data_IF_088336478641
#
_entry.id   IF_088336478641
#
_cell.length_a   1.000
_cell.length_b   1.000
_cell.length_c   1.000
_cell.angle_alpha   90.00
_cell.angle_beta   90.00
_cell.angle_gamma   90.00
#
_symmetry.space_group_name_H-M   'P 1'
#
loop_
_entity.id
_entity.type
_entity.pdbx_description
1 polymer ?
#
# COMPACT_ATOMS: atom_id res chain seq x y z
N UNK A 1 -30.84 10.17 -18.68
CA UNK A 1 -30.63 11.17 -19.82
C UNK A 1 -29.37 12.00 -19.37
N UNK A 2 -28.35 12.03 -19.76
CA UNK A 2 -27.38 12.83 -19.66
C UNK A 2 -26.67 12.77 -21.30
N UNK A 3 -27.21 13.54 -22.46
CA UNK A 3 -26.73 14.25 -23.16
C UNK A 3 -25.61 14.91 -22.78
N UNK A 4 -24.31 15.02 -23.10
CA UNK A 4 -23.33 15.97 -22.88
C UNK A 4 -22.87 16.09 -24.50
N UNK A 5 -23.26 17.52 -24.84
CA UNK A 5 -23.28 18.02 -26.21
C UNK A 5 -21.35 18.34 -26.82
N UNK A 6 -20.91 17.32 -27.59
CA UNK A 6 -19.38 17.49 -27.98
C UNK A 6 -18.98 16.27 -28.38
N UNK A 7 -19.63 15.40 -27.91
CA UNK A 7 -18.82 13.87 -27.97
C UNK A 7 -20.19 13.01 -29.46
N UNK A 8 -20.34 12.85 -30.40
CA UNK A 8 -20.36 12.30 -31.38
C UNK A 8 -19.54 10.55 -30.82
N UNK A 9 -20.54 10.37 -30.15
CA UNK A 9 -20.14 8.48 -30.03
C UNK A 9 -21.26 8.25 -31.02
N UNK A 10 -20.21 7.96 -32.46
CA UNK A 10 -20.99 6.61 -33.62
C UNK A 10 -21.20 5.71 -32.83
N UNK A 11 -21.66 4.86 -31.54
CA UNK A 11 -22.23 3.82 -31.21
C UNK A 11 -24.17 3.64 -31.08
N UNK A 12 -24.36 3.17 -31.95
CA UNK A 12 -26.12 3.08 -31.69
C UNK A 12 -25.95 2.60 -30.27
N UNK A 13 -27.28 3.02 -29.64
CA UNK A 13 -27.48 2.25 -28.42
C UNK A 13 -28.00 0.56 -28.41
N UNK A 14 -28.21 0.33 -29.35
CA UNK A 14 -28.19 -1.69 -29.34
C UNK A 14 -27.23 -1.85 -29.77
N UNK A 15 -25.87 -1.31 -29.87
CA UNK A 15 -24.53 -1.96 -30.51
C UNK A 15 -23.85 -1.67 -29.54
N UNK A 16 -24.27 -0.53 -27.83
CA UNK A 16 -23.64 -0.34 -26.97
C UNK A 16 -23.39 -1.26 -26.28
N UNK A 17 -22.09 -2.35 -25.65
CA UNK A 17 -21.33 -3.03 -24.40
C UNK A 17 -20.98 -2.67 -23.71
N UNK A 18 -21.64 -2.06 -22.71
CA UNK A 18 -20.86 -1.84 -21.13
C UNK A 18 -20.60 -2.75 -20.33
N UNK A 19 -19.04 -2.83 -20.11
CA UNK A 19 -18.46 -3.69 -19.27
C UNK A 19 -17.77 -2.63 -18.03
N UNK A 20 -17.93 -3.41 -16.51
CA UNK A 20 -16.95 -2.93 -15.44
C UNK A 20 -16.33 -4.54 -15.24
N UNK A 21 -14.73 -4.33 -15.63
CA UNK A 21 -14.03 -5.53 -15.34
C UNK A 21 -15.06 -6.57 -15.84
N UNK A 22 -14.98 -8.05 -15.67
CA UNK A 22 -15.45 -9.24 -16.63
C UNK A 22 -17.46 -8.96 -16.25
N UNK A 23 -17.69 -7.84 -15.89
CA UNK A 23 -18.85 -7.75 -15.45
C UNK A 23 -19.84 -6.64 -16.54
N UNK A 24 -20.96 -7.24 -17.33
CA UNK A 24 -21.94 -6.83 -18.58
C UNK A 24 -22.66 -5.88 -17.60
N UNK A 25 -22.76 -4.38 -17.50
CA UNK A 25 -24.05 -3.63 -16.98
C UNK A 25 -25.14 -3.81 -18.20
N UNK A 26 -26.13 -4.09 -16.91
CA UNK A 26 -27.17 -4.14 -17.93
C UNK A 26 -28.10 -2.64 -17.92
N UNK A 27 -28.55 -2.62 -18.68
CA UNK A 27 -29.77 -1.38 -18.73
C UNK A 27 -30.68 -0.95 -17.76
N UNK A 28 -31.24 -1.76 -17.19
CA UNK A 28 -32.32 -2.09 -15.74
C UNK A 28 -31.95 -2.22 -15.08
N UNK A 29 -30.65 -2.17 -14.83
CA UNK A 29 -30.20 -2.02 -13.03
C UNK A 29 -29.29 -0.71 -12.86
N UNK A 30 -29.65 -0.54 -12.19
CA UNK A 30 -28.99 0.55 -11.52
C UNK A 30 -27.47 1.11 -11.28
N UNK A 31 -26.72 1.76 -11.76
CA UNK A 31 -24.82 1.83 -11.51
C UNK A 31 -24.69 1.80 -10.00
N UNK A 32 -25.26 1.85 -8.94
CA UNK A 32 -25.15 1.20 -7.40
C UNK A 32 -25.15 -0.60 -7.34
N UNK A 33 -26.11 -1.27 -7.90
CA UNK A 33 -25.95 -2.45 -7.93
C UNK A 33 -24.85 -2.73 -7.89
N UNK A 34 -23.74 -2.12 -9.47
CA UNK A 34 -22.39 -2.50 -9.68
C UNK A 34 -21.46 -1.81 -8.72
N UNK A 35 -21.97 -0.78 -7.62
CA UNK A 35 -21.17 -0.41 -6.75
C UNK A 35 -19.90 0.79 -7.78
N UNK A 36 -21.00 1.33 -8.70
CA UNK A 36 -20.50 3.03 -9.36
C UNK A 36 -21.18 4.16 -8.97
N UNK A 37 -20.52 5.54 -9.06
CA UNK A 37 -19.56 5.56 -9.39
C UNK A 37 -18.36 4.91 -8.37
N UNK A 38 -17.07 4.20 -9.02
CA UNK A 38 -15.80 4.53 -7.66
C UNK A 38 -14.38 5.06 -9.22
N UNK A 39 -13.86 5.14 -7.84
CA UNK A 39 -12.30 5.66 -8.41
C UNK A 39 -11.73 4.27 -8.92
N UNK A 40 -11.90 2.94 -8.29
CA UNK A 40 -10.96 1.78 -8.43
C UNK A 40 -11.66 1.36 -9.45
N UNK A 41 -13.03 1.76 -10.21
CA UNK A 41 -13.53 0.92 -11.29
C UNK A 41 -13.76 1.41 -12.65
N UNK A 42 -12.98 1.36 -13.79
CA UNK A 42 -13.41 1.43 -14.78
C UNK A 42 -14.45 1.25 -15.41
N UNK A 43 -15.27 2.05 -16.56
CA UNK A 43 -16.39 0.89 -17.11
C UNK A 43 -15.47 1.34 -19.04
N UNK A 44 -15.77 0.36 -19.22
CA UNK A 44 -15.18 0.33 -21.01
C UNK A 44 -17.01 0.15 -21.47
N UNK A 45 -16.87 0.92 -22.75
CA UNK A 45 -17.95 1.23 -23.36
C UNK A 45 -16.94 0.24 -24.84
N UNK A 46 -17.69 -1.02 -25.22
CA UNK A 46 -17.75 -1.97 -26.42
C UNK A 46 -18.53 -1.38 -27.88
N UNK A 47 -18.42 -1.50 -28.91
CA UNK A 47 -19.02 -1.57 -30.01
C UNK A 47 -19.61 -2.86 -30.35
N UNK A 48 -20.26 -3.81 -29.97
CA UNK A 48 -20.96 -4.91 -29.97
C UNK A 48 -20.63 -5.18 -31.85
N UNK A 49 -21.32 -4.39 -32.56
CA UNK A 49 -20.93 -4.77 -33.95
C UNK A 49 -19.45 -4.64 -34.54
N UNK A 50 -18.59 -4.16 -34.11
CA UNK A 50 -17.57 -4.33 -34.08
C UNK A 50 -16.36 -5.44 -33.53
N UNK A 51 -17.08 -6.40 -32.73
CA UNK A 51 -16.30 -7.52 -32.04
C UNK A 51 -17.05 -8.49 -32.30
N UNK A 52 -17.21 -8.69 -33.56
CA UNK A 52 -18.36 -9.70 -34.08
C UNK A 52 -16.94 -10.48 -34.98
N UNK A 53 -16.70 -11.77 -34.98
CA UNK A 53 -16.17 -12.05 -35.75
C UNK A 53 -16.18 -11.87 -38.09
N UNK A 54 -17.39 -11.80 -38.05
CA UNK A 54 -17.83 -11.35 -39.62
C UNK A 54 -18.19 -9.87 -39.29
N UNK A 55 -17.37 -8.68 -38.88
CA UNK A 55 -17.93 -7.32 -38.77
C UNK A 55 -17.51 -6.96 -40.04
N UNK A 56 -18.06 -6.18 -40.55
CA UNK A 56 -17.91 -5.65 -41.68
C UNK A 56 -16.31 -4.78 -41.54
N UNK A 57 -15.77 -4.59 -42.35
CA UNK A 57 -14.61 -3.69 -41.93
C UNK A 57 -15.22 -2.34 -42.09
N UNK A 58 -14.66 -1.09 -41.17
CA UNK A 58 -14.47 -0.07 -41.02
C UNK A 58 -14.71 0.61 -42.71
N UNK A 59 -15.89 1.61 -43.04
CA UNK A 59 -16.07 1.94 -44.58
C UNK A 59 -14.07 2.81 -44.46
N UNK A 60 -13.73 2.87 -45.32
CA UNK A 60 -12.47 3.70 -46.06
C UNK A 60 -13.25 5.44 -45.61
N UNK A 61 -12.22 5.76 -44.77
CA UNK A 61 -12.04 6.89 -44.37
C UNK A 61 -12.23 7.91 -45.81
N UNK A 62 -13.35 9.00 -46.04
CA UNK A 62 -13.53 9.66 -47.31
C UNK A 62 -12.92 10.83 -46.78
N UNK A 63 -11.69 10.92 -47.49
CA UNK A 63 -10.99 12.30 -47.49
C UNK A 63 -11.52 13.31 -48.86
N UNK A 64 -12.15 14.23 -48.35
CA UNK A 64 -12.83 15.25 -48.95
C UNK A 64 -11.56 15.87 -49.40
N UNK A 65 -10.77 15.76 -50.57
CA UNK A 65 -9.83 16.72 -51.44
C UNK A 65 -9.95 17.93 -51.91
N UNK A 66 -10.27 19.27 -51.29
CA UNK A 66 -10.64 19.97 -51.72
C UNK A 66 -10.07 20.25 -53.74
N UNK A 67 -10.98 20.27 -54.34
CA UNK A 67 -10.66 20.43 -55.68
C UNK A 67 -10.72 21.73 -56.51
N UNK A 68 -9.06 22.26 -56.43
CA UNK A 68 -9.21 23.42 -56.84
C UNK A 68 -9.13 23.12 -58.58
N UNK A 69 -10.16 24.06 -59.09
CA UNK A 69 -9.88 23.74 -61.09
C UNK A 69 -9.02 24.30 -61.56
N UNK A 70 -8.84 23.26 -62.83
CA UNK A 70 -7.90 24.10 -63.56
C UNK A 70 -7.66 25.11 -64.00
N UNK A 71 -6.94 26.00 -64.22
CA UNK A 71 -7.44 27.48 -65.16
C UNK A 71 -7.63 27.61 -66.68
N UNK A 72 -8.65 28.10 -67.40
CA UNK A 72 -8.80 28.17 -68.52
C UNK A 72 -7.81 28.42 -69.32
N UNK A 73 -7.50 27.71 -71.03
CA UNK A 73 -6.55 28.06 -71.77
C UNK A 73 -6.82 29.52 -72.09
N UNK A 74 -5.22 30.22 -72.34
CA UNK A 74 -5.15 31.42 -72.80
C UNK A 74 -5.85 31.76 -74.11
N UNK A 75 -6.58 32.56 -74.54
CA UNK A 75 -7.21 32.97 -75.71
C UNK A 75 -7.14 34.45 -76.03
N UNK A 76 -6.85 34.83 -77.22
CA UNK A 76 -6.75 36.54 -77.38
C UNK A 76 -8.10 37.02 -77.32
N UNK A 77 -9.21 36.12 -77.00
CA UNK A 77 -10.52 36.85 -77.52
C UNK A 77 -10.73 37.24 -76.13
N UNK A 78 -10.26 36.52 -75.22
CA UNK A 78 -10.39 36.72 -73.35
C UNK A 78 -9.82 37.64 -73.15
N UNK A 79 -9.06 38.41 -73.44
CA UNK A 79 -7.85 39.57 -72.79
C UNK A 79 -7.18 40.23 -74.32
N UNK A 80 -8.05 40.77 -74.66
CA UNK A 80 -7.57 41.87 -75.85
C UNK A 80 -6.29 42.57 -75.39
N UNK A 81 -5.13 42.62 -76.14
CA UNK A 81 -4.02 43.60 -75.93
C UNK A 81 -3.62 44.63 -76.24
N UNK A 82 -3.49 46.06 -76.26
CA UNK A 82 -2.92 47.12 -77.42
C UNK A 82 -1.72 46.35 -78.83
N UNK A 83 -1.12 45.57 -77.98
CA UNK A 83 -0.02 44.83 -79.06
C UNK A 83 -0.44 44.05 -80.17
N UNK A 84 -1.62 43.41 -79.69
CA UNK A 84 -1.98 41.91 -80.66
C UNK A 84 -2.44 43.02 -82.38
N UNK A 85 -2.12 44.19 -82.26
CA UNK A 85 -2.34 44.74 -84.22
C UNK A 85 -1.50 45.06 -84.27
N UNK A 86 0.05 45.11 -83.44
CA UNK A 86 1.07 45.68 -83.77
C UNK A 86 1.48 44.99 -85.37
N UNK A 87 2.15 46.04 -86.18
CA UNK A 87 2.62 45.77 -87.21
C UNK A 87 3.96 45.46 -87.02
N UNK A 88 4.94 44.60 -86.53
CA UNK A 88 6.04 44.15 -85.84
C UNK A 88 6.34 43.30 -85.66
N UNK A 89 6.70 41.74 -85.81
CA UNK A 89 6.12 40.49 -85.69
C UNK A 89 6.53 39.99 -84.13
N UNK A 90 7.81 40.82 -83.99
CA UNK A 90 8.21 40.61 -82.31
C UNK A 90 7.45 41.30 -81.32
N UNK A 91 6.84 42.27 -82.03
CA UNK A 91 5.91 43.26 -80.77
C UNK A 91 4.47 42.49 -80.57
N UNK A 92 4.17 41.80 -81.60
CA UNK A 92 3.14 41.03 -81.89
C UNK A 92 3.04 39.68 -81.15
N UNK A 93 4.05 38.75 -80.86
CA UNK A 93 4.27 37.42 -80.33
C UNK A 93 4.37 38.12 -78.65
N UNK A 94 5.00 39.04 -78.36
CA UNK A 94 4.91 39.46 -76.61
C UNK A 94 3.85 39.23 -76.47
N UNK A 95 2.95 39.94 -76.05
CA UNK A 95 0.92 39.65 -75.54
C UNK A 95 0.78 37.87 -76.07
N UNK A 96 1.01 37.44 -76.96
CA UNK A 96 1.20 35.59 -76.65
C UNK A 96 2.12 35.23 -75.79
N UNK A 97 3.27 35.55 -75.70
CA UNK A 97 3.81 34.84 -74.91
C UNK A 97 3.55 35.52 -72.93
N UNK A 98 3.65 36.96 -73.12
CA UNK A 98 2.80 36.98 -71.77
C UNK A 98 1.50 36.19 -71.06
N UNK A 99 0.73 36.48 -72.05
CA UNK A 99 -1.14 35.15 -71.86
C UNK A 99 -0.23 33.60 -71.45
N UNK A 100 0.86 33.12 -71.96
CA UNK A 100 0.93 31.97 -71.94
C UNK A 100 1.68 31.88 -70.66
N UNK A 101 2.70 33.19 -70.67
CA UNK A 101 3.70 32.99 -68.90
C UNK A 101 2.52 33.30 -68.12
N UNK A 102 1.61 34.20 -68.37
CA UNK A 102 0.69 33.95 -66.88
C UNK A 102 -0.10 32.75 -66.55
N UNK A 103 -1.20 32.12 -67.63
CA UNK A 103 -1.53 31.22 -67.33
C UNK A 103 -0.67 29.98 -66.81
N UNK A 104 0.80 29.72 -67.57
CA UNK A 104 1.78 28.78 -66.41
C UNK A 104 1.94 29.27 -65.17
N UNK A 105 1.60 30.35 -64.88
CA UNK A 105 1.96 31.02 -63.35
C UNK A 105 0.28 30.77 -62.58
N UNK A 106 -0.73 30.51 -63.47
CA UNK A 106 -2.11 30.34 -63.07
C UNK A 106 -1.57 28.57 -62.42
N UNK A 107 -1.67 27.69 -63.70
CA UNK A 107 -1.59 26.46 -63.41
C UNK A 107 -0.34 26.13 -62.14
N UNK A 108 0.67 26.38 -62.25
CA UNK A 108 1.59 26.65 -61.18
C UNK A 108 1.28 26.59 -59.70
N UNK A 109 0.32 27.78 -59.70
CA UNK A 109 0.17 28.54 -58.42
C UNK A 109 -1.34 27.14 -57.70
N UNK A 110 -2.05 26.74 -58.81
CA UNK A 110 -3.11 25.67 -58.64
C UNK A 110 -2.70 24.58 -58.23
N UNK A 111 -1.37 23.90 -58.66
CA UNK A 111 -1.16 23.10 -58.38
C UNK A 111 -0.47 22.73 -56.89
N UNK A 112 0.41 24.32 -56.87
CA UNK A 112 1.36 24.21 -55.50
C UNK A 112 0.13 24.26 -54.56
N UNK A 113 -1.11 24.92 -54.40
CA UNK A 113 -2.18 25.07 -53.62
C UNK A 113 -2.53 24.04 -53.44
N UNK A 114 -3.07 23.03 -54.25
CA UNK A 114 -3.75 21.43 -53.93
C UNK A 114 -2.66 20.93 -53.26
N UNK A 115 -1.22 20.44 -53.37
CA UNK A 115 0.05 19.95 -52.86
C UNK A 115 -0.19 20.10 -51.41
N UNK A 116 -0.46 21.90 -51.40
CA UNK A 116 0.03 21.78 -49.63
C UNK A 116 -1.28 21.51 -49.18
N UNK A 117 -2.55 21.77 -49.48
CA UNK A 117 -3.68 21.02 -48.98
C UNK A 117 -3.93 19.72 -48.67
N UNK A 118 -3.19 19.16 -49.67
CA UNK A 118 -2.85 17.78 -49.35
C UNK A 118 -1.47 17.72 -48.21
N UNK A 119 -0.89 18.27 -48.37
CA UNK A 119 0.08 18.15 -47.00
C UNK A 119 -0.48 18.38 -45.41
N UNK A 120 -1.34 19.53 -45.70
CA UNK A 120 -1.68 19.75 -44.51
C UNK A 120 -3.37 18.85 -44.15
N UNK A 121 -3.81 18.07 -44.77
CA UNK A 121 -4.18 16.86 -44.90
C UNK A 121 -3.63 15.62 -44.06
N UNK A 122 -2.66 15.32 -44.88
CA UNK A 122 -1.56 14.27 -44.19
C UNK A 122 -0.56 14.29 -42.90
N UNK A 123 -0.59 15.96 -42.89
CA UNK A 123 -0.52 15.77 -41.13
C UNK A 123 -1.30 15.77 -40.36
N UNK A 124 -3.09 16.45 -40.67
CA UNK A 124 -3.86 15.86 -39.79
C UNK A 124 -4.23 14.75 -39.39
N UNK A 125 -4.10 14.31 -40.55
CA UNK A 125 -4.33 12.80 -40.71
C UNK A 125 -3.13 11.74 -39.71
N UNK A 126 -2.03 12.61 -39.76
CA UNK A 126 -0.38 11.37 -39.20
C UNK A 126 -0.60 12.33 -37.44
N UNK A 127 -1.91 13.73 -37.54
CA UNK A 127 -1.69 13.78 -35.84
C UNK A 127 -2.68 12.68 -34.82
N UNK A 128 -4.03 12.96 -35.77
CA UNK A 128 -5.10 11.77 -35.69
C UNK A 128 -5.09 10.75 -35.52
N UNK A 129 -3.76 9.59 -35.97
CA UNK A 129 -2.87 8.42 -36.14
C UNK A 129 -1.90 8.45 -34.82
N UNK A 130 -1.38 9.81 -34.34
CA UNK A 130 -0.13 9.75 -33.35
C UNK A 130 -1.26 9.76 -32.06
N UNK A 131 -0.95 8.63 -31.69
CA UNK A 131 -1.78 8.06 -29.94
C UNK A 131 -2.29 9.58 -29.16
N UNK A 132 -2.74 10.04 -29.18
CA UNK A 132 -2.71 10.96 -27.95
C UNK A 132 -2.44 10.72 -27.00
N UNK A 133 -1.88 11.25 -26.38
CA UNK A 133 -1.46 11.56 -25.08
C UNK A 133 -0.14 11.30 -24.26
N UNK A 134 0.19 10.22 -24.64
CA UNK A 134 1.90 10.26 -24.11
C UNK A 134 2.74 10.28 -25.16
N UNK A 135 3.63 11.24 -24.75
CA UNK A 135 5.47 11.69 -25.30
C UNK A 135 6.68 11.35 -24.47
N UNK A 136 6.45 11.17 -23.47
CA UNK A 136 6.98 11.15 -22.17
C UNK A 136 6.81 10.44 -20.94
N UNK A 137 7.68 9.35 -20.35
CA UNK A 137 6.88 8.91 -18.54
C UNK A 137 6.41 9.63 -18.11
N UNK A 138 6.78 10.44 -17.87
CA UNK A 138 5.70 11.73 -16.82
C UNK A 138 4.26 12.31 -17.76
N UNK A 139 3.97 11.69 -18.57
CA UNK A 139 2.41 11.41 -19.19
C UNK A 139 1.96 10.32 -18.74
N UNK A 140 2.64 9.07 -17.82
CA UNK A 140 2.28 8.02 -17.63
C UNK A 140 1.11 8.61 -16.03
N UNK A 141 1.37 10.07 -15.73
CA UNK A 141 0.45 9.98 -14.60
C UNK A 141 0.09 11.64 -15.19
N UNK A 142 -1.41 12.16 -14.56
CA UNK A 142 -1.62 13.22 -14.51
C UNK A 142 -1.56 14.10 -13.59
N UNK A 143 -0.28 15.21 -14.00
CA UNK A 143 0.72 15.94 -12.93
C UNK A 143 -0.21 16.93 -12.30
N UNK A 144 -1.63 17.28 -12.38
CA UNK A 144 -2.73 18.01 -11.53
C UNK A 144 -2.94 17.02 -10.32
N UNK A 145 -3.23 15.37 -10.56
CA UNK A 145 -3.39 14.65 -9.62
C UNK A 145 -2.19 14.40 -8.76
N UNK A 146 -0.99 14.46 -8.95
CA UNK A 146 -0.04 14.21 -8.31
C UNK A 146 0.24 15.33 -7.25
N UNK A 147 -0.26 16.64 -7.74
CA UNK A 147 0.45 18.00 -7.35
C UNK A 147 -1.32 18.06 -6.07
N UNK A 148 -1.90 18.15 -6.53
CA UNK A 148 -3.18 17.71 -5.25
C UNK A 148 -2.73 16.13 -4.14
N UNK A 149 -2.55 15.09 -4.56
CA UNK A 149 -2.28 14.31 -3.81
C UNK A 149 -1.04 14.50 -2.64
N UNK A 150 -0.02 15.23 -3.06
CA UNK A 150 1.28 15.95 -3.08
C UNK A 150 0.88 16.67 -1.58
N UNK A 151 -0.22 18.22 -2.06
CA UNK A 151 -1.16 19.22 -0.89
C UNK A 151 -1.54 18.14 0.01
N UNK A 152 -2.53 17.29 -0.15
CA UNK A 152 -3.37 17.01 0.43
C UNK A 152 -2.62 15.97 1.19
N UNK A 153 -1.94 15.00 0.85
CA UNK A 153 -0.69 14.57 2.38
C UNK A 153 -0.12 15.45 2.72
N UNK A 154 0.74 16.41 2.62
CA UNK A 154 1.33 17.64 2.94
C UNK A 154 0.27 17.89 4.15
N UNK A 155 -0.76 18.71 3.43
CA UNK A 155 -2.00 19.17 4.55
C UNK A 155 -2.72 17.75 5.65
N UNK A 156 -2.98 16.91 5.56
CA UNK A 156 -3.20 15.46 6.30
C UNK A 156 -1.40 15.28 6.94
N UNK A 157 -0.20 15.44 6.77
CA UNK A 157 0.77 15.14 7.71
C UNK A 157 0.89 16.50 8.53
N UNK A 158 0.31 17.68 8.39
CA UNK A 158 0.54 18.89 9.83
C UNK A 158 -0.10 18.61 10.09
N UNK A 159 -1.45 17.89 10.23
CA UNK A 159 -2.57 18.02 11.18
C UNK A 159 -2.38 16.85 12.24
N UNK A 160 -1.89 15.83 11.32
CA UNK A 160 -1.77 14.44 12.10
C UNK A 160 -0.20 15.12 13.42
N UNK A 161 0.65 15.85 12.87
CA UNK A 161 1.97 16.45 13.55
C UNK A 161 1.47 16.90 14.72
N UNK A 162 0.28 18.06 14.53
CA UNK A 162 -0.49 18.75 15.39
C UNK A 162 -1.03 18.13 16.73
N UNK A 163 -1.62 17.08 16.12
CA UNK A 163 -2.18 16.11 17.00
C UNK A 163 -1.66 15.29 17.90
N UNK A 164 -0.47 14.79 17.41
CA UNK A 164 0.43 13.92 17.94
C UNK A 164 1.32 14.74 18.85
N UNK A 165 1.36 16.41 18.64
CA UNK A 165 2.32 17.13 19.80
C UNK A 165 0.82 17.56 20.96
N UNK A 166 -0.47 17.86 20.26
CA UNK A 166 -1.16 18.08 21.70
C UNK A 166 -1.23 16.55 22.51
N UNK A 167 -1.15 15.69 22.10
CA UNK A 167 -1.26 14.11 22.44
C UNK A 167 -0.07 14.22 23.39
N UNK A 168 1.23 14.53 23.07
CA UNK A 168 2.29 14.53 23.84
C UNK A 168 2.55 15.40 25.18
N UNK A 169 1.56 16.45 25.20
CA UNK A 169 1.29 17.18 26.40
C UNK A 169 0.52 16.89 26.99
N UNK A 170 -0.68 16.05 26.62
CA UNK A 170 -1.76 15.27 27.75
C UNK A 170 -1.32 14.34 28.20
N UNK A 171 -0.09 13.36 28.09
CA UNK A 171 0.46 11.79 28.18
C UNK A 171 1.49 12.54 28.95
N UNK A 172 1.99 13.68 28.92
CA UNK A 172 3.22 13.98 29.70
C UNK A 172 2.43 14.42 30.81
N UNK A 173 0.96 14.99 31.00
CA UNK A 173 0.38 15.30 32.35
C UNK A 173 -0.33 14.32 33.18
N UNK A 174 -1.11 13.49 32.32
CA UNK A 174 -0.86 12.14 33.13
C UNK A 174 0.06 11.66 33.41
N UNK A 175 1.10 11.56 33.17
CA UNK A 175 2.39 11.01 33.90
C UNK A 175 2.36 11.49 34.77
N UNK A 176 2.60 12.68 34.77
CA UNK A 176 2.76 13.89 36.04
C UNK A 176 1.81 13.18 37.50
N UNK A 177 0.57 13.34 37.10
CA UNK A 177 -0.43 13.12 37.68
C UNK A 177 -0.20 11.78 38.32
N UNK A 178 0.27 11.02 37.70
CA UNK A 178 0.30 9.55 38.30
C UNK A 178 1.53 9.20 39.34
N UNK A 179 2.68 9.78 38.81
CA UNK A 179 3.72 9.91 39.99
C UNK A 179 3.56 10.81 41.18
N UNK A 180 2.50 11.71 40.91
CA UNK A 180 1.91 12.35 42.31
C UNK A 180 1.38 11.41 43.09
N UNK A 181 0.21 10.80 42.42
CA UNK A 181 -0.58 9.69 42.97
C UNK A 181 0.61 9.02 43.88
N UNK A 182 1.14 8.33 43.14
CA UNK A 182 2.48 6.92 44.09
C UNK A 182 2.79 7.90 45.05
N UNK A 183 3.50 9.27 45.01
CA UNK A 183 4.01 9.58 46.02
C UNK A 183 2.90 10.26 47.24
N UNK A 184 1.95 10.23 47.32
CA UNK A 184 1.07 10.41 48.22
C UNK A 184 1.41 9.60 49.49
N UNK A 185 1.98 9.85 51.06
CA UNK A 185 2.06 8.93 51.88
C UNK A 185 1.05 9.34 52.92
N UNK A 186 -0.14 8.46 53.09
CA UNK A 186 -0.99 7.82 54.02
C UNK A 186 0.10 7.26 55.19
N UNK A 187 1.06 6.88 55.35
CA UNK A 187 1.63 6.12 56.40
C UNK A 187 1.67 7.05 57.85
N UNK A 188 1.62 8.71 57.31
CA UNK A 188 2.47 9.23 58.64
C UNK A 188 0.96 9.51 59.17
N UNK A 189 -0.30 9.33 58.93
CA UNK A 189 -1.21 9.70 59.27
C UNK A 189 -1.93 8.71 60.81
N UNK A 190 -1.74 7.56 60.18
CA UNK A 190 -1.68 6.13 60.82
C UNK A 190 -0.85 6.41 62.26
N UNK A 191 0.68 6.56 61.97
CA UNK A 191 1.77 6.23 63.00
C UNK A 191 1.02 6.93 64.09
N UNK A 192 0.90 8.59 64.26
CA UNK A 192 0.78 8.75 64.75
C UNK A 192 -0.38 8.57 65.64
N UNK A 193 -1.71 8.20 65.06
CA UNK A 193 -2.96 7.65 66.16
C UNK A 193 -2.58 6.34 66.20
N UNK A 194 -1.88 5.56 65.79
CA UNK A 194 -1.67 4.06 66.25
C UNK A 194 -0.67 4.44 67.52
N UNK A 195 0.19 5.25 67.95
CA UNK A 195 1.10 5.74 68.90
C UNK A 195 0.48 6.75 70.19
N UNK A 196 -0.82 7.51 69.98
CA UNK A 196 -1.34 8.10 70.76
C UNK A 196 -2.64 6.56 71.58
N UNK A 197 -2.81 5.89 70.72
CA UNK A 197 -3.71 4.72 71.16
C UNK A 197 -2.99 3.90 72.43
N UNK A 198 -1.98 3.65 71.82
CA UNK A 198 -0.66 2.80 72.82
C UNK A 198 -0.15 3.85 73.90
N UNK A 199 -0.01 5.18 74.09
CA UNK A 199 0.18 5.80 74.87
C UNK A 199 -1.06 6.03 75.88
N UNK A 200 -2.57 5.57 75.62
CA UNK A 200 -3.50 5.76 76.60
C UNK A 200 -4.09 4.30 77.41
N UNK A 201 -3.19 3.57 76.61
CA UNK A 201 -3.51 2.38 76.89
C UNK A 201 -3.10 1.87 78.41
N UNK A 202 -2.29 3.01 79.32
CA UNK A 202 -2.09 3.12 80.93
C UNK A 202 -3.26 3.80 81.46
N UNK A 203 -4.05 4.36 80.99
CA UNK A 203 -5.01 5.30 81.54
C UNK A 203 -6.27 3.93 81.60
N UNK A 204 -6.47 2.84 80.23
CA UNK A 204 -7.28 2.16 80.65
C UNK A 204 -7.14 0.95 81.67
N UNK A 205 -5.88 0.45 81.88
CA UNK A 205 -5.30 -0.09 82.74
C UNK A 205 -5.57 0.27 84.28
N UNK A 206 -5.34 1.71 84.60
CA UNK A 206 -5.95 2.39 85.75
C UNK A 206 -6.76 2.39 86.08
N UNK A 207 -8.16 2.52 84.83
CA UNK A 207 -9.46 2.49 85.65
C UNK A 207 -9.88 1.24 85.66
N UNK A 208 -9.34 -0.23 84.65
CA UNK A 208 -9.54 -1.11 85.40
C UNK A 208 -9.03 -1.67 86.58
N UNK A 209 -7.76 -1.08 87.05
CA UNK A 209 -7.66 -1.62 88.61
C UNK A 209 -8.39 -0.70 89.60
N UNK A 210 -8.52 0.98 89.28
CA UNK A 210 -10.06 0.96 89.94
C UNK A 210 -11.09 0.30 90.33
N UNK A 211 -11.44 -0.06 89.28
CA UNK A 211 -12.73 -0.80 89.28
C UNK A 211 -12.78 -2.17 89.91
N UNK A 212 -11.85 -2.85 89.75
CA UNK A 212 -11.07 -4.07 90.35
C UNK A 212 -11.15 -3.64 92.18
N UNK A 213 -10.87 -2.76 92.45
CA UNK A 213 -10.81 -2.22 93.65
C UNK A 213 -11.95 -2.06 94.20
N UNK A 214 -12.62 -1.26 93.61
CA UNK A 214 -14.14 -1.24 93.71
C UNK A 214 -15.06 -2.15 93.96
N UNK A 215 -15.15 -3.00 93.30
CA UNK A 215 -15.62 -4.35 93.36
C UNK A 215 -14.92 -5.37 94.58
N UNK A 216 -14.05 -5.72 94.81
CA UNK A 216 -13.39 -6.06 96.00
C UNK A 216 -13.82 -4.80 97.35
N UNK A 217 -13.90 -4.10 97.01
CA UNK A 217 -14.35 -3.36 98.23
C UNK A 217 -16.31 -3.70 98.34
N UNK A 218 -17.17 -3.30 97.63
CA UNK A 218 -18.17 -3.61 97.74
C UNK A 218 -18.34 -5.07 97.90
N UNK A 219 -18.23 -6.07 97.53
CA UNK A 219 -17.80 -7.57 97.70
C UNK A 219 -17.46 -7.65 99.51
N UNK A 220 -16.61 -6.52 100.12
CA UNK A 220 -16.11 -6.90 101.47
C UNK A 220 -17.40 -6.21 102.14
N UNK A 221 -18.15 -5.09 101.61
CA UNK A 221 -19.20 -4.51 102.14
C UNK A 221 -20.32 -5.52 102.50
N UNK A 222 -20.58 -6.51 101.42
CA UNK A 222 -21.93 -6.99 101.28
C UNK A 222 -21.60 -8.32 102.03
N UNK A 223 -20.63 -9.04 102.15
CA UNK A 223 -20.11 -10.02 103.06
C UNK A 223 -19.80 -9.26 104.55
N UNK A 224 -19.42 -7.83 105.00
CA UNK A 224 -19.55 -7.48 106.66
C UNK A 224 -21.25 -7.57 106.43
N UNK A 225 -21.85 -7.07 106.19
CA UNK A 225 -23.45 -7.01 106.23
C UNK A 225 -24.38 -7.87 106.06
N UNK A 226 -24.08 -9.08 105.43
CA UNK A 226 -24.66 -10.33 105.55
C UNK A 226 -24.60 -11.24 106.75
N UNK A 227 -22.84 -11.24 107.04
CA UNK A 227 -22.30 -11.66 108.18
C UNK A 227 -22.70 -10.96 109.50
N UNK A 228 -23.00 -9.61 109.54
CA UNK A 228 -23.99 -9.25 110.74
C UNK A 228 -25.47 -9.68 110.61
N UNK A 229 -25.67 -9.72 109.66
CA UNK A 229 -27.65 -9.76 109.53
C UNK A 229 -27.91 -11.67 109.86
N UNK A 230 -26.96 -12.49 109.27
CA UNK A 230 -26.94 -14.13 109.74
C UNK A 230 -26.46 -14.50 111.10
N UNK A 231 -26.27 -13.47 111.94
CA UNK A 231 -25.63 -13.62 113.30
C UNK A 231 -24.40 -14.94 113.00
N UNK A 232 -23.55 -14.77 112.25
CA UNK A 232 -22.48 -15.65 112.39
C UNK A 232 -21.03 -15.04 112.55
N UNK A 233 -20.95 -13.87 113.47
CA UNK A 233 -20.13 -12.96 113.73
C UNK A 233 -19.08 -13.53 115.06
N UNK A 234 -17.77 -14.19 114.42
CA UNK A 234 -16.89 -14.61 115.03
C UNK A 234 -17.08 -13.81 116.58
N UNK A 235 -16.70 -14.32 117.85
CA UNK A 235 -16.83 -13.84 119.03
C UNK A 235 -15.88 -12.17 119.45
N UNK A 236 -14.84 -11.96 118.35
CA UNK A 236 -14.09 -10.79 118.53
C UNK A 236 -14.08 -9.62 117.75
N UNK A 237 -15.69 -9.83 116.53
CA UNK A 237 -15.57 -8.37 115.65
C UNK A 237 -17.39 -8.13 116.17
N UNK A 238 -17.19 -6.83 116.54
CA UNK A 238 -18.20 -5.92 117.07
C UNK A 238 -19.05 -5.32 115.81
N UNK A 239 -20.53 -4.96 115.89
CA UNK A 239 -20.75 -4.43 114.67
C UNK A 239 -20.11 -2.60 114.39
N UNK A 240 -19.75 -2.31 115.68
CA UNK A 240 -18.93 -0.82 115.67
C UNK A 240 -17.73 -0.90 115.24
N UNK A 241 -16.73 -2.04 115.01
CA UNK A 241 -15.72 -2.07 114.47
C UNK A 241 -15.60 -2.37 112.92
N UNK A 242 -17.14 -3.29 112.67
CA UNK A 242 -17.60 -3.43 111.20
C UNK A 242 -17.77 -2.25 110.44
N UNK A 243 -18.03 -1.16 111.18
CA UNK A 243 -19.00 0.09 110.70
C UNK A 243 -17.33 0.96 110.59
N UNK A 244 -16.86 1.16 111.50
CA UNK A 244 -15.40 1.57 111.76
C UNK A 244 -14.54 1.26 110.29
N UNK A 245 -14.56 0.26 109.93
CA UNK A 245 -13.48 -0.21 108.95
C UNK A 245 -13.67 0.28 107.66
N UNK A 246 -15.59 0.61 107.42
CA UNK A 246 -15.87 1.53 106.52
C UNK A 246 -15.08 2.67 106.00
N UNK A 247 -15.08 3.48 107.16
CA UNK A 247 -14.87 5.08 107.20
C UNK A 247 -13.71 4.88 106.04
N UNK A 248 -12.51 4.51 106.44
CA UNK A 248 -11.19 4.66 105.62
C UNK A 248 -11.50 4.10 104.18
N UNK A 249 -12.24 3.34 103.92
CA UNK A 249 -12.63 2.83 102.42
C UNK A 249 -13.02 4.12 101.54
N UNK A 250 -14.25 4.63 102.09
CA UNK A 250 -15.51 5.40 101.54
C UNK A 250 -14.57 6.82 101.52
N UNK A 251 -13.56 6.77 102.72
CA UNK A 251 -12.37 8.48 102.24
C UNK A 251 -11.27 7.92 101.19
N UNK A 252 -11.08 6.67 100.37
CA UNK A 252 -10.18 6.39 99.86
C UNK A 252 -10.83 6.14 98.46
N UNK A 253 -12.49 5.82 98.68
CA UNK A 253 -13.08 6.20 97.51
C UNK A 253 -13.35 7.58 96.71
N UNK A 254 -14.05 8.92 97.99
CA UNK A 254 -14.19 9.98 97.65
C UNK A 254 -12.94 10.68 97.62
N UNK A 255 -11.78 10.64 98.33
CA UNK A 255 -10.56 11.22 97.78
C UNK A 255 -9.53 10.90 96.53
N UNK A 256 -9.68 9.74 96.45
CA UNK A 256 -8.55 9.43 95.40
C UNK A 256 -9.45 8.45 94.02
N UNK A 257 -10.13 7.41 94.48
CA UNK A 257 -10.74 6.68 93.42
C UNK A 257 -11.64 7.24 92.12
N UNK A 258 -12.51 7.98 92.84
CA UNK A 258 -13.98 8.68 92.14
C UNK A 258 -12.58 10.10 91.33
N UNK A 259 -12.07 10.93 91.91
CA UNK A 259 -11.26 11.98 91.22
C UNK A 259 -10.58 11.28 90.03
N UNK A 260 -9.76 10.20 90.57
CA UNK A 260 -8.78 9.50 89.74
C UNK A 260 -9.33 8.90 88.39
N UNK A 261 -10.92 8.47 88.56
CA UNK A 261 -11.56 8.07 87.93
C UNK A 261 -12.57 8.96 86.52
N UNK A 262 -12.91 9.91 87.25
CA UNK A 262 -13.23 11.65 86.63
C UNK A 262 -11.85 11.92 85.37
N UNK A 263 -10.77 12.09 85.78
CA UNK A 263 -9.56 12.21 85.17
C UNK A 263 -9.39 11.22 84.00
N UNK A 264 -9.13 10.00 84.59
CA UNK A 264 -9.49 8.74 83.44
C UNK A 264 -10.52 9.13 82.47
N UNK A 265 -11.79 9.32 82.85
CA UNK A 265 -12.61 9.51 81.71
C UNK A 265 -12.33 10.54 81.19
N UNK A 266 -11.95 11.87 81.31
CA UNK A 266 -11.91 13.07 81.05
C UNK A 266 -10.82 12.95 79.60
N UNK A 267 -9.25 12.27 80.16
CA UNK A 267 -8.25 11.58 79.21
C UNK A 267 -8.84 10.78 78.06
N UNK A 268 -9.95 9.91 78.31
CA UNK A 268 -10.38 8.73 77.04
C UNK A 268 -11.44 9.79 76.02
N UNK A 269 -12.21 10.54 76.96
CA UNK A 269 -12.59 11.39 75.72
C UNK A 269 -11.84 12.18 75.47
N UNK A 270 -11.14 12.93 75.48
CA UNK A 270 -9.80 13.55 74.60
C UNK A 270 -9.36 12.79 73.80
N UNK A 271 -8.94 11.45 74.02
CA UNK A 271 -8.27 10.77 72.68
C UNK A 271 -9.54 10.13 71.69
N UNK A 272 -10.87 10.11 72.63
CA UNK A 272 -12.22 9.51 71.64
C UNK A 272 -12.26 11.22 70.49
N UNK A 273 -11.66 12.37 70.47
CA UNK A 273 -12.07 13.57 70.32
C UNK A 273 -11.14 13.37 68.99
N UNK A 274 -9.33 13.11 69.82
CA UNK A 274 -8.58 13.20 68.60
C UNK A 274 -8.56 11.79 67.98
N UNK A 275 -9.33 10.45 68.06
CA UNK A 275 -9.43 9.62 67.06
C UNK A 275 -10.48 9.75 65.94
N UNK A 276 -11.80 10.42 66.62
CA UNK A 276 -12.51 10.43 65.59
C UNK A 276 -12.23 12.08 64.54
N UNK A 277 -11.05 13.38 64.82
CA UNK A 277 -10.49 13.93 64.12
C UNK A 277 -9.53 13.29 62.86
N UNK A 278 -8.93 12.85 63.33
CA UNK A 278 -7.78 12.01 62.62
C UNK A 278 -8.48 10.90 61.89
N UNK A 279 -9.79 10.57 62.09
CA UNK A 279 -10.77 9.19 61.15
C UNK A 279 -11.31 10.12 60.13
N UNK A 280 -11.70 11.52 60.51
CA UNK A 280 -12.10 12.67 59.55
C UNK A 280 -10.74 12.78 58.74
N UNK A 281 -9.96 12.87 59.00
CA UNK A 281 -8.86 13.63 58.06
C UNK A 281 -8.37 12.63 56.89
N UNK A 282 -8.59 11.17 57.69
CA UNK A 282 -7.85 10.04 57.09
C UNK A 282 -9.00 9.44 55.66
N UNK A 283 -10.20 10.14 55.92
CA UNK A 283 -11.68 9.82 55.36
C UNK A 283 -11.51 10.64 54.01
N UNK A 284 -11.42 12.00 54.26
CA UNK A 284 -10.81 13.22 53.47
C UNK A 284 -9.72 12.32 52.14
N UNK A 285 -8.85 12.08 52.87
CA UNK A 285 -7.67 12.39 52.46
C UNK A 285 -7.75 10.83 51.35
N UNK A 286 -8.71 9.64 51.97
CA UNK A 286 -9.25 8.07 51.03
C UNK A 286 -10.14 8.91 49.63
N UNK A 287 -11.23 9.99 50.17
CA UNK A 287 -11.93 10.13 49.01
C UNK A 287 -11.40 10.99 48.37
N UNK A 288 -10.31 11.75 48.44
CA UNK A 288 -9.50 12.63 47.12
C UNK A 288 -8.65 12.00 46.10
N UNK A 289 -8.19 10.47 47.27
CA UNK A 289 -7.31 9.95 46.58
C UNK A 289 -7.80 9.21 45.65
N UNK A 290 -9.05 8.95 45.92
CA UNK A 290 -10.28 8.19 45.24
C UNK A 290 -10.68 8.29 43.77
N UNK A 291 -11.17 9.77 44.21
CA UNK A 291 -11.50 10.63 42.66
C UNK A 291 -10.19 11.09 41.82
N UNK A 292 -8.79 11.39 42.43
CA UNK A 292 -7.43 10.88 41.62
C UNK A 292 -7.20 9.71 40.50
N UNK A 293 -7.93 8.74 41.28
CA UNK A 293 -7.34 7.38 41.04
C UNK A 293 -8.48 7.08 39.84
N UNK A 294 -9.55 7.87 39.80
CA UNK A 294 -10.90 7.53 38.95
C UNK A 294 -10.74 8.35 37.68
N UNK A 295 -10.15 10.01 37.68
CA UNK A 295 -9.71 10.61 37.03
C UNK A 295 -8.34 10.38 36.14
N UNK A 296 -7.59 9.65 36.86
CA UNK A 296 -5.87 8.91 35.97
C UNK A 296 -6.80 7.91 35.75
N UNK A 297 -7.52 6.42 35.77
CA UNK A 297 -8.40 6.05 34.64
C UNK A 297 -8.63 6.02 33.90
N UNK A 298 -9.87 7.26 33.45
CA UNK A 298 -10.83 7.39 33.05
C UNK A 298 -10.10 8.18 31.82
N UNK A 299 -8.31 8.86 32.11
CA UNK A 299 -7.99 9.30 31.01
C UNK A 299 -6.60 8.36 30.54
N UNK A 300 -6.48 7.34 31.30
CA UNK A 300 -5.53 6.04 30.38
C UNK A 300 -6.69 5.72 29.41
N UNK A 301 -7.70 5.67 29.60
CA UNK A 301 -8.95 4.85 28.71
C UNK A 301 -8.63 5.65 27.73
N UNK A 302 -9.26 7.07 27.95
CA UNK A 302 -9.35 8.03 26.38
C UNK A 302 -7.67 8.15 25.60
N UNK A 303 -6.80 8.00 26.37
CA UNK A 303 -5.57 7.72 25.81
C UNK A 303 -5.20 6.39 25.03
N UNK A 304 -5.65 5.08 25.52
CA UNK A 304 -6.17 4.30 24.93
C UNK A 304 -6.56 4.00 23.64
N UNK A 305 -7.60 5.05 23.76
CA UNK A 305 -8.87 5.24 22.18
C UNK A 305 -8.75 6.14 21.49
N UNK A 306 -7.22 7.22 21.93
CA UNK A 306 -6.64 7.88 20.73
C UNK A 306 -5.53 7.44 20.03
N UNK A 307 -5.24 6.09 20.83
CA UNK A 307 -3.77 5.67 19.80
C UNK A 307 -4.47 4.95 19.07
N UNK A 308 -5.55 3.97 18.70
CA UNK A 308 -6.48 3.51 18.18
C UNK A 308 -6.55 4.52 16.95
N UNK A 309 -6.92 5.79 16.92
CA UNK A 309 -7.23 6.75 16.32
C UNK A 309 -6.11 7.05 15.51
N UNK A 310 -4.99 7.27 16.28
CA UNK A 310 -3.74 7.89 15.38
C UNK A 310 -3.05 6.36 14.46
N UNK A 311 -3.27 5.09 14.77
CA UNK A 311 -2.53 3.81 14.24
C UNK A 311 -3.22 4.08 12.88
N UNK A 312 -4.70 4.23 12.84
CA UNK A 312 -5.45 3.93 11.90
C UNK A 312 -5.50 5.30 10.38
N UNK A 313 -5.10 7.06 11.33
CA UNK A 313 -4.99 8.23 10.96
C UNK A 313 -3.34 7.43 10.06
N UNK A 314 -2.48 7.05 10.33
CA UNK A 314 -1.55 6.53 10.21
C UNK A 314 -1.23 5.83 8.94
N UNK A 315 -2.48 4.66 8.84
CA UNK A 315 -2.27 3.60 7.99
C UNK A 315 -2.93 4.67 6.64
N UNK A 316 -4.35 5.37 6.81
CA UNK A 316 -4.59 6.19 5.93
C UNK A 316 -3.82 7.60 5.13
N UNK A 317 -2.85 7.88 6.41
CA UNK A 317 -1.93 8.40 5.32
C UNK A 317 -0.69 7.86 5.00
N UNK A 318 -0.56 6.94 5.20
CA UNK A 318 0.08 5.61 4.19
C UNK A 318 -0.32 5.90 3.09
N UNK A 319 -1.61 4.93 3.26
CA UNK A 319 -2.39 4.57 1.96
C UNK A 319 -2.75 5.72 1.09
N UNK A 320 -3.07 7.05 1.27
CA UNK A 320 -2.73 8.38 0.10
C UNK A 320 -1.21 8.28 -0.61
N UNK A 321 -0.76 7.79 0.37
CA UNK A 321 1.05 8.01 -0.25
C UNK A 321 1.68 7.70 -0.96
N UNK A 322 1.07 6.34 -1.10
CA UNK A 322 1.19 4.68 -1.90
C UNK A 322 1.24 5.45 -3.84
N UNK A 323 0.47 6.57 -3.58
CA UNK A 323 -0.51 6.86 -4.84
C UNK A 323 0.95 7.39 -5.13
N UNK A 324 1.73 8.58 -4.49
CA UNK A 324 2.71 9.24 -5.66
C UNK A 324 3.94 8.17 -5.38
N UNK A 325 4.03 7.18 -4.32
CA UNK A 325 4.88 5.73 -4.67
C UNK A 325 5.20 5.46 -6.40
N UNK A 326 4.41 5.47 -7.37
CA UNK A 326 3.86 5.01 -7.97
C UNK A 326 5.06 5.72 -9.41
N UNK A 327 5.02 7.04 -9.07
CA UNK A 327 6.02 7.84 -9.91
C UNK A 327 7.80 7.27 -9.71
N UNK A 328 7.91 6.68 -8.62
CA UNK A 328 8.88 5.87 -8.46
C UNK A 328 9.30 4.67 -8.99
N UNK A 329 8.22 3.98 -9.49
CA UNK A 329 8.07 2.33 -9.83
C UNK A 329 8.11 2.65 -11.81
N UNK A 330 7.92 3.95 -12.58
CA UNK A 330 7.58 4.02 -13.69
C UNK A 330 9.13 3.75 -14.26
N UNK A 331 10.02 4.53 -13.80
CA UNK A 331 11.46 4.43 -14.50
C UNK A 331 12.17 2.87 -14.75
N UNK A 332 11.95 2.09 -13.88
CA UNK A 332 12.42 0.77 -13.47
C UNK A 332 11.31 0.25 -14.33
N UNK A 333 10.37 -0.25 -14.63
CA UNK A 333 9.50 -0.87 -15.34
C UNK A 333 9.24 -0.31 -16.58
N UNK A 334 9.71 0.76 -17.13
CA UNK A 334 9.88 1.45 -18.22
C UNK A 334 11.08 0.51 -18.97
N UNK A 335 12.64 0.62 -17.83
CA UNK A 335 13.93 0.02 -18.52
C UNK A 335 13.49 -1.45 -18.60
N UNK A 336 12.73 -2.27 -17.84
CA UNK A 336 12.06 -3.79 -17.54
C UNK A 336 11.70 -3.72 -19.10
N UNK A 337 10.77 -2.87 -19.63
CA UNK A 337 10.09 -3.38 -21.15
C UNK A 337 10.73 -3.52 -22.19
N UNK A 338 12.18 -2.26 -21.87
CA UNK A 338 12.80 -2.57 -23.39
C UNK A 338 14.05 -3.41 -22.95
N UNK A 339 13.95 -4.36 -21.96
CA UNK A 339 14.85 -5.28 -21.77
C UNK A 339 14.23 -6.59 -22.31
N UNK A 340 12.95 -6.50 -22.12
CA UNK A 340 11.94 -7.51 -22.94
C UNK A 340 11.93 -7.16 -23.98
N UNK A 341 12.13 -6.03 -24.76
CA UNK A 341 11.91 -5.91 -25.61
C UNK A 341 13.15 -6.56 -26.84
N UNK A 342 14.12 -6.27 -26.29
CA UNK A 342 15.92 -6.43 -26.98
C UNK A 342 15.89 -8.35 -26.89
N UNK A 343 14.96 -8.45 -25.82
CA UNK A 343 15.21 -10.28 -25.37
C UNK A 343 14.73 -10.92 -26.42
N UNK A 344 12.77 -10.42 -26.57
CA UNK A 344 12.70 -10.92 -27.71
C UNK A 344 12.96 -10.91 -29.12
N UNK A 345 13.76 -9.91 -29.35
CA UNK A 345 14.27 -9.78 -30.75
C UNK A 345 15.69 -11.06 -30.66
N UNK A 346 16.20 -11.08 -29.91
CA UNK A 346 16.58 -11.98 -29.41
C UNK A 346 16.63 -13.52 -29.81
N UNK A 347 15.58 -14.06 -28.93
CA UNK A 347 14.37 -14.97 -28.93
C UNK A 347 14.19 -15.54 -30.93
N UNK A 348 13.50 -14.20 -31.22
CA UNK A 348 13.40 -14.29 -32.52
C UNK A 348 14.54 -15.12 -33.58
N UNK A 349 15.56 -14.44 -33.10
CA UNK A 349 16.72 -14.35 -33.77
C UNK A 349 17.13 -16.41 -33.81
N UNK A 350 17.42 -16.58 -32.67
CA UNK A 350 17.59 -17.37 -32.43
C UNK A 350 16.81 -18.89 -33.15
N UNK A 351 15.12 -19.00 -32.91
CA UNK A 351 14.04 -19.10 -33.96
C UNK A 351 14.02 -19.53 -35.13
N UNK A 352 14.33 -18.26 -35.56
CA UNK A 352 14.38 -18.30 -36.68
C UNK A 352 15.87 -18.55 -37.41
N UNK A 353 17.05 -19.37 -36.63
CA UNK A 353 18.42 -20.15 -37.05
C UNK A 353 17.92 -20.93 -36.70
N UNK A 354 17.38 -21.95 -35.84
CA UNK A 354 16.96 -22.96 -35.69
C UNK A 354 16.35 -23.84 -36.93
N UNK A 355 15.22 -23.14 -37.47
CA UNK A 355 14.54 -23.37 -38.54
C UNK A 355 14.90 -23.36 -39.59
N UNK A 356 16.44 -22.46 -39.92
CA UNK A 356 17.09 -22.54 -41.50
C UNK A 356 18.15 -23.54 -40.95
N UNK A 357 18.68 -24.48 -39.96
CA UNK A 357 19.55 -25.45 -39.82
C UNK A 357 18.69 -26.46 -39.82
N UNK A 358 16.85 -26.40 -39.31
CA UNK A 358 16.57 -27.64 -40.16
C UNK A 358 16.40 -27.73 -41.91
N UNK A 359 16.05 -26.19 -42.06
CA UNK A 359 15.97 -26.35 -43.60
C UNK A 359 17.20 -26.71 -44.86
N UNK A 360 17.92 -26.81 -43.75
CA UNK A 360 19.67 -26.85 -44.52
C UNK A 360 19.83 -28.69 -44.15
N UNK A 361 19.44 -29.25 -43.11
CA UNK A 361 19.33 -30.52 -43.04
C UNK A 361 18.77 -31.24 -43.92
N UNK A 362 17.27 -30.76 -44.11
CA UNK A 362 16.35 -31.17 -45.27
C UNK A 362 16.90 -31.51 -46.93
N UNK A 363 17.69 -30.01 -46.98
CA UNK A 363 18.05 -29.97 -47.93
C UNK A 363 19.33 -30.74 -48.29
N UNK A 364 20.35 -31.00 -47.61
CA UNK A 364 21.30 -31.88 -47.51
C UNK A 364 20.83 -33.75 -47.52
N UNK A 365 19.94 -34.01 -46.85
CA UNK A 365 19.29 -35.36 -47.20
C UNK A 365 19.12 -35.09 -48.83
N UNK A 366 18.03 -34.47 -48.91
CA UNK A 366 17.42 -34.49 -50.35
C UNK A 366 18.79 -34.54 -51.44
N UNK A 367 19.63 -33.99 -51.13
CA UNK A 367 21.08 -33.58 -52.30
C UNK A 367 21.86 -35.27 -51.75
N UNK A 368 21.69 -36.12 -50.88
CA UNK A 368 22.04 -37.45 -51.13
C UNK A 368 21.45 -37.87 -51.53
N UNK A 369 20.44 -37.88 -51.53
CA UNK A 369 18.76 -39.13 -52.08
C UNK A 369 19.17 -38.62 -53.98
N UNK A 370 18.85 -37.53 -54.41
CA UNK A 370 19.00 -37.17 -55.24
C UNK A 370 20.49 -37.61 -56.70
N UNK A 371 21.48 -37.85 -55.46
CA UNK A 371 23.07 -38.81 -56.03
C UNK A 371 22.27 -40.20 -56.30
N UNK A 372 22.14 -40.37 -54.73
CA UNK A 372 22.09 -41.59 -55.16
C UNK A 372 20.84 -42.04 -55.99
N UNK A 373 20.25 -41.61 -56.74
CA UNK A 373 19.17 -41.81 -57.55
C UNK A 373 19.95 -41.58 -59.22
N UNK A 374 20.71 -40.49 -59.20
CA UNK A 374 21.64 -40.34 -60.37
C UNK A 374 22.66 -41.09 -60.80
N UNK A 375 23.33 -41.83 -59.63
CA UNK A 375 23.97 -43.10 -59.75
C UNK A 375 23.69 -43.88 -60.00
N UNK A 376 22.22 -44.73 -59.45
CA UNK A 376 21.48 -45.67 -59.77
C UNK A 376 21.34 -45.62 -61.30
N UNK A 377 20.54 -44.50 -61.83
CA UNK A 377 20.56 -44.21 -63.35
C UNK A 377 21.74 -44.85 -64.21
N UNK A 378 22.84 -44.18 -63.73
CA UNK A 378 24.07 -44.58 -64.56
C UNK A 378 24.69 -45.82 -64.51
N UNK A 379 24.28 -46.43 -63.95
CA UNK A 379 25.02 -47.96 -63.37
C UNK A 379 23.94 -49.04 -64.22
N UNK A 380 22.43 -48.69 -63.90
CA UNK A 380 21.42 -49.53 -64.62
C UNK A 380 20.53 -48.91 -65.54
N UNK A 381 20.51 -47.69 -65.86
CA UNK A 381 19.78 -47.02 -67.21
C UNK A 381 20.20 -47.46 -68.24
N UNK A 382 21.22 -48.18 -68.55
CA UNK A 382 22.15 -48.27 -70.11
C UNK A 382 20.78 -49.82 -70.32
N UNK A 383 20.53 -50.68 -69.56
CA UNK A 383 20.13 -52.05 -69.76
C UNK A 383 18.90 -52.17 -69.93
N UNK A 384 17.72 -50.65 -69.53
CA UNK A 384 16.40 -50.94 -69.31
C UNK A 384 16.01 -49.97 -70.94
N UNK A 385 14.84 -50.32 -71.39
CA UNK A 385 14.33 -49.30 -71.86
C UNK A 385 13.66 -47.62 -70.90
N UNK A 386 13.87 -46.58 -71.89
CA UNK A 386 13.57 -45.74 -71.15
C UNK A 386 11.87 -45.50 -70.74
N UNK A 387 10.86 -45.81 -71.46
CA UNK A 387 9.88 -46.17 -71.42
C UNK A 387 9.37 -47.00 -70.45
N UNK A 388 9.73 -48.29 -69.84
CA UNK A 388 9.74 -48.79 -68.77
C UNK A 388 10.06 -48.00 -67.71
N UNK A 389 11.18 -47.27 -67.48
CA UNK A 389 11.97 -46.67 -66.41
C UNK A 389 10.92 -45.49 -65.96
N UNK A 390 10.20 -44.30 -66.84
CA UNK A 390 9.28 -43.93 -66.83
C UNK A 390 7.73 -44.46 -66.05
N UNK A 391 7.56 -45.49 -66.77
CA UNK A 391 5.92 -46.19 -66.47
C UNK A 391 6.52 -46.35 -64.96
N UNK A 392 7.71 -46.71 -64.64
CA UNK A 392 7.67 -46.80 -62.96
C UNK A 392 8.35 -46.09 -62.01
N UNK A 393 8.11 -44.81 -62.62
CA UNK A 393 8.46 -43.41 -62.09
C UNK A 393 9.56 -43.21 -61.56
N UNK A 394 10.95 -44.14 -62.04
CA UNK A 394 11.71 -43.94 -61.51
C UNK A 394 12.79 -42.10 -61.92
N UNK A 395 12.33 -42.03 -62.56
CA UNK A 395 12.61 -40.93 -63.57
C UNK A 395 11.83 -39.13 -62.43
N UNK A 396 11.36 -39.73 -61.64
CA UNK A 396 10.76 -38.91 -59.99
C UNK A 396 11.88 -38.43 -59.72
N UNK A 397 12.44 -37.04 -58.94
CA UNK A 397 12.95 -36.21 -57.86
C UNK A 397 12.55 -36.16 -56.97
N UNK A 398 13.14 -36.17 -55.82
CA UNK A 398 12.27 -35.34 -55.08
C UNK A 398 12.05 -33.98 -54.76
N UNK A 399 10.93 -33.17 -54.19
CA UNK A 399 10.75 -32.50 -54.42
C UNK A 399 11.70 -31.16 -53.21
N UNK A 400 12.14 -30.01 -53.22
CA UNK A 400 12.60 -28.99 -52.26
C UNK A 400 12.00 -29.00 -51.00
N UNK A 401 11.76 -28.71 -49.92
CA UNK A 401 11.24 -28.34 -48.86
C UNK A 401 11.20 -27.41 -48.27
N UNK A 402 10.06 -27.20 -48.33
CA UNK A 402 10.72 -24.97 -47.68
C UNK A 402 9.70 -24.92 -46.40
N UNK A 403 10.71 -24.66 -45.57
CA UNK A 403 10.35 -24.25 -43.96
C UNK A 403 10.04 -22.54 -44.05
N UNK A 404 8.69 -22.32 -43.51
CA UNK A 404 8.30 -20.92 -43.87
C UNK A 404 7.95 -21.13 -42.22
N UNK A 405 8.38 -19.57 -41.28
CA UNK A 405 8.45 -19.67 -40.02
C UNK A 405 7.57 -18.10 -40.17
N UNK A 406 6.04 -17.83 -39.87
CA UNK A 406 5.54 -17.03 -39.60
C UNK A 406 5.69 -15.71 -38.53
N UNK A 407 6.29 -14.57 -39.27
CA UNK A 407 5.89 -13.22 -38.46
C UNK A 407 4.99 -13.25 -37.20
N UNK A 408 5.99 -13.25 -36.34
CA UNK A 408 5.78 -12.65 -35.12
C UNK A 408 6.46 -11.65 -34.55
N UNK A 409 5.82 -10.78 -33.03
CA UNK A 409 6.80 -9.79 -32.71
C UNK A 409 6.97 -8.28 -33.22
N UNK A 410 6.20 -8.26 -34.70
CA UNK A 410 6.44 -7.51 -36.04
C UNK A 410 6.11 -6.17 -35.56
N UNK A 411 6.07 -5.64 -34.18
CA UNK A 411 5.64 -4.10 -33.99
C UNK A 411 6.10 -3.72 -32.72
N UNK A 412 7.73 -4.80 -32.24
CA UNK A 412 8.69 -4.30 -31.51
C UNK A 412 9.63 -3.17 -31.71
N UNK A 413 9.85 -1.88 -30.71
CA UNK A 413 10.73 -1.34 -31.57
C UNK A 413 12.00 -1.75 -31.58
N UNK A 414 12.40 -1.05 -32.37
CA UNK A 414 13.94 -1.34 -32.79
C UNK A 414 14.95 -0.73 -31.91
N UNK A 415 15.44 -1.40 -31.13
CA UNK A 415 16.54 -1.47 -29.74
C UNK A 415 17.26 -2.47 -30.08
N UNK A 416 18.38 -2.27 -29.44
CA UNK A 416 19.73 -3.54 -29.05
C UNK A 416 20.06 -3.07 -27.19
N UNK A 417 20.72 -3.73 -27.14
CA UNK A 417 21.24 -4.00 -25.49
C UNK A 417 22.06 -2.58 -25.16
N UNK A 418 23.29 -2.10 -26.21
CA UNK A 418 23.47 -0.41 -26.47
C UNK A 418 22.73 0.25 -26.40
N UNK A 419 21.45 0.48 -26.81
CA UNK A 419 20.17 1.33 -26.69
C UNK A 419 19.44 1.38 -25.25
N UNK A 420 19.12 0.23 -24.75
CA UNK A 420 18.81 0.11 -23.29
C UNK A 420 19.62 1.01 -22.29
N UNK A 421 20.46 1.21 -22.05
CA UNK A 421 21.31 2.32 -21.67
C UNK A 421 21.46 3.25 -21.79
N UNK A 422 21.72 3.37 -22.87
CA UNK A 422 21.62 5.10 -23.62
C UNK A 422 19.77 5.45 -22.89
N UNK A 423 18.90 4.77 -23.36
CA UNK A 423 17.43 5.03 -23.14
C UNK A 423 16.73 4.74 -21.89
N UNK A 424 17.04 3.93 -21.19
CA UNK A 424 16.38 3.72 -19.46
C UNK A 424 18.27 3.68 -19.01
N UNK A 425 18.84 4.28 -18.43
CA UNK A 425 20.14 4.31 -18.00
C UNK A 425 20.09 3.49 -16.06
N UNK A 426 20.69 2.60 -15.91
CA UNK A 426 20.69 2.60 -14.43
C UNK A 426 20.28 3.13 -13.17
N UNK A 427 20.17 4.94 -13.34
CA UNK A 427 20.24 5.87 -12.49
C UNK A 427 18.62 5.96 -12.35
N UNK A 428 17.85 5.22 -13.48
CA UNK A 428 16.45 5.00 -13.30
C UNK A 428 15.71 3.91 -12.72
N UNK A 429 16.44 3.18 -11.58
CA UNK A 429 16.42 2.25 -11.23
C UNK A 429 15.93 2.81 -9.36
N UNK A 430 15.75 4.04 -9.42
CA UNK A 430 15.99 4.60 -8.26
C UNK A 430 17.38 3.97 -7.16
N UNK A 431 17.17 5.00 -6.10
CA UNK A 431 18.21 4.39 -4.90
C UNK A 431 17.46 3.08 -4.51
N UNK A 432 17.45 1.90 -5.39
CA UNK A 432 17.21 0.61 -4.62
C UNK A 432 18.56 0.77 -3.65
N UNK A 433 18.12 0.48 -2.68
CA UNK A 433 19.17 0.26 -1.51
C UNK A 433 20.67 -0.40 -2.27
N UNK A 434 21.30 -0.02 -2.39
CA UNK A 434 22.78 -1.00 -2.83
C UNK A 434 23.29 -1.58 -1.50
N UNK A 435 22.48 -2.58 -1.51
CA UNK A 435 23.36 -3.36 -0.26
C UNK A 435 24.45 -3.07 0.25
N UNK A 436 24.66 -3.00 1.12
CA UNK A 436 26.34 -3.11 1.37
C UNK A 436 26.89 -4.64 1.36
N UNK A 437 27.53 -5.04 -0.05
CA UNK A 437 28.49 -6.14 -0.08
C UNK A 437 29.29 -5.91 -1.56
N UNK A 438 29.87 -4.58 -1.41
CA UNK A 438 31.27 -4.46 -2.16
C UNK A 438 31.98 -3.91 -0.86
N UNK A 439 32.88 -4.11 -0.23
CA UNK A 439 34.56 -4.35 0.03
C UNK A 439 34.43 -5.35 1.07
N UNK A 440 34.57 -6.80 0.44
CA UNK A 440 35.65 -7.43 1.44
C UNK A 440 36.50 -8.33 0.38
N UNK A 441 37.70 -8.05 -0.38
CA UNK A 441 38.56 -8.76 -1.22
C UNK A 441 39.90 -8.15 -1.00
N UNK A 442 40.27 -8.37 0.39
CA UNK A 442 41.92 -8.37 0.43
C UNK A 442 42.16 -9.33 1.40
N UNK A 443 43.00 -10.43 1.71
CA UNK A 443 43.71 -10.99 2.10
C UNK A 443 43.91 -12.81 1.74
N UNK A 444 44.19 -12.83 1.09
CA UNK A 444 45.66 -13.74 0.91
C UNK A 444 45.56 -15.05 2.24
N UNK A 445 45.50 -16.27 2.17
CA UNK A 445 46.73 -17.21 1.57
C UNK A 445 46.62 -18.59 1.13
N UNK A 446 47.10 -19.22 0.09
CA UNK A 446 47.73 -20.50 0.37
C UNK A 446 47.40 -22.09 0.54
N UNK A 447 46.82 -22.80 -0.77
CA UNK A 447 48.08 -23.53 -1.29
C UNK A 447 48.11 -24.75 -0.34
N UNK A 448 47.64 -25.71 -1.20
CA UNK A 448 48.73 -26.94 -1.59
C UNK A 448 47.82 -28.04 -2.55
N UNK A 449 48.63 -28.72 -3.29
CA UNK A 449 48.71 -29.61 -4.30
C UNK A 449 48.28 -30.68 -3.78
N UNK A 450 47.52 -31.65 -4.62
CA UNK A 450 47.86 -33.04 -5.07
C UNK A 450 47.14 -34.00 -5.33
N UNK A 451 47.25 -34.79 -6.66
CA UNK A 451 46.78 -36.01 -6.84
C UNK A 451 45.64 -36.12 -8.14
N UNK A 452 46.25 -36.21 -9.63
CA UNK A 452 45.60 -37.09 -10.62
C UNK A 452 45.39 -37.98 -10.42
N UNK A 453 43.84 -38.56 -11.24
CA UNK A 453 44.44 -39.58 -12.05
C UNK A 453 42.98 -40.16 -12.69
N UNK A 454 43.40 -40.46 -13.86
CA UNK A 454 41.68 -40.41 -14.79
C UNK A 454 41.79 -42.38 -14.28
N UNK A 455 40.37 -42.79 -14.15
CA UNK A 455 40.01 -43.94 -15.32
C UNK A 455 38.73 -43.91 -15.67
N UNK A 456 38.53 -44.08 -16.72
CA UNK A 456 37.06 -43.87 -17.87
C UNK A 456 36.43 -45.70 -16.85
N UNK A 457 35.57 -45.75 -17.02
CA UNK A 457 34.49 -47.10 -17.40
C UNK A 457 33.19 -46.60 -17.64
N UNK A 458 32.28 -46.75 -18.93
CA UNK A 458 31.64 -46.65 -18.94
C UNK A 458 30.68 -48.09 -18.97
N UNK A 459 29.95 -48.03 -17.93
CA UNK A 459 29.01 -49.19 -17.89
C UNK A 459 27.14 -49.16 -17.53
N UNK A 460 26.70 -49.05 -18.22
CA UNK A 460 24.89 -49.66 -17.84
C UNK A 460 24.05 -49.51 -16.54
N UNK A 461 22.98 -48.19 -17.13
CA UNK A 461 21.21 -48.74 -17.19
C UNK A 461 21.22 -49.74 -16.48
N UNK A 462 20.37 -49.64 -14.76
CA UNK A 462 19.07 -49.61 -14.91
C UNK A 462 18.19 -49.30 -13.77
N UNK A 463 17.08 -48.67 -13.69
CA UNK A 463 16.47 -48.24 -12.97
C UNK A 463 15.00 -49.81 -12.75
N UNK A 464 14.44 -50.19 -11.63
CA UNK A 464 13.24 -49.95 -11.40
C UNK A 464 13.09 -49.91 -9.75
N UNK A 465 12.11 -49.30 -9.34
CA UNK A 465 10.98 -49.60 -8.21
C UNK A 465 11.62 -49.66 -6.79
N UNK A 466 10.51 -49.24 -6.14
CA UNK A 466 9.71 -49.89 -5.20
C UNK A 466 10.16 -49.19 -3.67
N UNK A 467 10.14 -48.86 -2.49
CA UNK A 467 8.50 -48.46 -1.99
C UNK A 467 8.61 -47.64 -0.81
N UNK A 468 7.27 -46.76 -0.53
CA UNK A 468 6.60 -46.58 0.26
C UNK A 468 6.73 -47.02 1.40
N UNK A 469 7.05 -46.24 2.21
CA UNK A 469 6.22 -45.56 3.32
C UNK A 469 6.71 -44.37 4.63
N UNK A 470 5.76 -43.60 4.58
CA UNK A 470 5.42 -43.34 5.79
C UNK A 470 6.40 -43.23 7.73
N UNK A 471 6.34 -42.04 7.74
CA UNK A 471 5.92 -41.37 9.24
C UNK A 471 6.17 -39.76 8.69
#
# INVERSE_FOLDING_TARGET
MLEVPGIRLWIPFHDQLLLCLDLKLEPQRPLSAYKLPSDEREVFLFNKARMRNNSPHPAAEQVEIVDIPDPPLPSSSNSPHPLDDASDPALKALPSYERQFRFHFHCGHAIYSRALAKIEMCERLFQEQKSANRKCLLDFVKEENLQKTWEDCGISHRQFENKVSEFKLEFADLKRNTEHLFSGKASFLIKDLETSIKDHQRVINELKSIMQALSKDVNTVKKLVDDCLSGQMSSSLRPHDAVSALGPMYDSHEKDYLPKMQACESAISNLLNFCTEKKNEMNMFVHNYMQKIAYIQYSIKDVRYKFSVFQEALKRQNDQFEQLKVVRGIGPAYRACLAEVVRRKAAMKIYLGKAGQLAEKLATERGAEVRRREEFFKEHGTYIPRDILTSMGLYDMPNPCDVNVIPFDCNLVDIDISDLERYAPESLLGLSSKSEKRRSLRSSSRMSDDGSEAAEVEGSVDFPRRMISRS
#
